data_IF_961620187142
#
_entry.id   IF_961620187142
#
_cell.length_a   1.000
_cell.length_b   1.000
_cell.length_c   1.000
_cell.angle_alpha   90.00
_cell.angle_beta   90.00
_cell.angle_gamma   90.00
#
_symmetry.space_group_name_H-M   'P 1'
#
loop_
_entity.id
_entity.type
_entity.pdbx_description
1 polymer ?
#
# COMPACT_ATOMS: atom_id res chain seq x y z
N UNK A 1 10.70 7.57 -1.04
CA UNK A 1 10.32 8.28 -0.56
C UNK A 1 8.70 8.26 0.43
N UNK A 2 7.56 7.93 -0.50
CA UNK A 2 6.79 8.37 0.72
C UNK A 2 5.98 6.91 1.21
N UNK A 3 6.30 6.10 0.62
CA UNK A 3 5.79 4.97 1.06
C UNK A 3 6.28 4.14 2.60
N UNK A 4 7.96 4.53 2.70
CA UNK A 4 8.54 4.29 4.18
C UNK A 4 7.46 5.29 5.46
N UNK A 5 7.81 6.22 5.00
CA UNK A 5 6.61 6.95 6.25
C UNK A 5 5.70 6.88 6.75
N UNK A 6 4.92 5.99 5.84
CA UNK A 6 3.70 5.24 5.84
C UNK A 6 3.75 3.72 6.66
N UNK A 7 4.88 3.10 6.85
CA UNK A 7 5.12 2.21 7.67
C UNK A 7 5.61 2.31 8.78
N UNK A 8 6.44 3.68 8.89
CA UNK A 8 6.76 3.79 9.95
C UNK A 8 6.00 4.38 10.90
N UNK A 9 5.29 5.18 10.40
CA UNK A 9 3.74 5.89 11.13
C UNK A 9 2.69 4.20 12.01
N UNK A 10 2.84 3.00 10.85
CA UNK A 10 1.52 1.85 11.16
C UNK A 10 2.71 1.39 12.27
N UNK A 11 4.04 1.44 12.38
CA UNK A 11 4.80 0.59 13.52
C UNK A 11 4.77 1.03 14.71
N UNK A 12 5.01 2.73 14.76
CA UNK A 12 4.63 4.10 15.91
C UNK A 12 3.36 4.02 16.76
N UNK A 13 2.12 3.35 15.46
CA UNK A 13 1.07 2.77 16.47
C UNK A 13 0.77 1.68 16.81
N UNK A 14 1.21 1.23 16.47
CA UNK A 14 1.49 -0.34 16.67
C UNK A 14 0.30 -0.96 15.72
N UNK A 15 0.07 -0.65 14.65
CA UNK A 15 -1.41 -0.64 14.16
C UNK A 15 -1.21 -1.99 13.35
N UNK A 16 -1.53 -2.72 12.35
CA UNK A 16 -1.28 -3.82 11.02
C UNK A 16 -1.89 -3.60 10.28
N UNK A 17 -1.25 -3.45 8.56
CA UNK A 17 -1.75 -3.30 7.56
C UNK A 17 -2.85 -4.82 7.16
N UNK A 18 -3.45 -4.13 7.09
CA UNK A 18 -5.06 -5.87 6.90
C UNK A 18 -5.13 -5.92 5.29
N UNK A 19 -4.84 -4.53 4.69
CA UNK A 19 -5.23 -4.24 3.52
C UNK A 19 -4.59 -3.28 2.33
N UNK A 20 -3.96 -3.49 1.11
CA UNK A 20 -3.48 -2.22 0.26
C UNK A 20 -4.70 -2.45 -0.71
N UNK A 21 -5.18 -1.10 -0.88
CA UNK A 21 -6.18 -1.15 -1.79
C UNK A 21 -5.63 0.13 -3.05
N UNK A 22 -5.95 -0.18 -4.11
CA UNK A 22 -5.69 1.03 -5.38
C UNK A 22 -6.70 1.08 -6.08
N UNK A 23 -7.44 2.47 -6.25
CA UNK A 23 -8.21 3.19 -7.11
C UNK A 23 -8.57 2.87 -8.19
N UNK A 24 -7.25 2.89 -8.74
CA UNK A 24 -7.13 2.59 -10.63
C UNK A 24 -5.97 2.23 -10.76
N UNK A 25 -5.71 1.88 -11.96
CA UNK A 25 -4.54 1.42 -12.58
C UNK A 25 -3.84 3.09 -12.93
N UNK A 26 -2.86 3.74 -11.99
CA UNK A 26 -1.99 4.83 -12.13
C UNK A 26 -0.88 4.52 -13.06
N UNK A 27 -1.56 5.74 -14.02
CA UNK A 27 -0.66 6.01 -15.81
C UNK A 27 -0.10 7.46 -15.00
N UNK A 28 -0.03 7.54 -14.29
CA UNK A 28 0.47 9.02 -13.97
C UNK A 28 1.84 8.75 -12.93
N UNK A 29 1.47 7.82 -12.10
CA UNK A 29 2.43 7.70 -11.10
C UNK A 29 2.78 5.83 -11.12
N UNK A 30 4.35 5.70 -10.10
CA UNK A 30 4.47 4.21 -9.99
C UNK A 30 3.10 3.73 -8.79
N UNK A 31 2.78 2.67 -8.86
CA UNK A 31 2.20 2.11 -7.79
C UNK A 31 3.55 1.87 -6.41
N UNK A 32 2.81 2.16 -5.28
CA UNK A 32 3.97 1.29 -4.07
C UNK A 32 3.30 0.06 -3.76
N UNK A 33 2.39 0.11 -4.35
CA UNK A 33 1.61 -1.47 -3.75
C UNK A 33 2.43 -2.49 -3.31
N UNK A 34 3.17 -2.89 -4.50
CA UNK A 34 4.12 -4.59 -4.45
C UNK A 34 5.42 -4.11 -3.29
N UNK A 35 5.62 -2.90 -3.10
CA UNK A 35 6.67 -2.59 -2.04
C UNK A 35 5.91 -2.64 -0.39
N UNK A 36 4.98 -2.10 -0.62
CA UNK A 36 4.14 -2.25 0.94
C UNK A 36 3.79 -3.87 1.14
N UNK A 37 3.01 -4.47 0.20
CA UNK A 37 2.92 -6.12 0.09
C UNK A 37 4.36 -6.73 0.56
N UNK A 38 5.47 -6.34 -0.14
CA UNK A 38 6.98 -6.99 0.25
C UNK A 38 7.23 -6.63 2.07
N UNK A 39 6.69 -5.54 2.75
CA UNK A 39 7.06 -5.26 3.72
C UNK A 39 5.94 -5.52 4.75
N UNK A 40 4.97 -5.95 4.14
CA UNK A 40 3.35 -6.21 5.45
C UNK A 40 3.32 -7.02 5.46
N UNK A 41 3.37 -7.97 4.24
CA UNK A 41 2.15 -9.50 4.09
C UNK A 41 1.15 -9.14 3.74
N UNK A 42 0.45 -7.80 3.77
CA UNK A 42 -0.72 -7.36 3.24
C UNK A 42 -1.09 -7.91 1.92
N UNK A 43 -2.68 -8.34 2.10
CA UNK A 43 -3.15 -8.89 0.65
C UNK A 43 -3.60 -7.30 -0.05
N UNK A 44 -3.04 -7.61 -1.53
CA UNK A 44 -3.32 -6.29 -2.41
C UNK A 44 -4.78 -6.15 -2.95
N UNK A 45 -5.46 -5.12 -3.14
CA UNK A 45 -6.88 -5.59 -4.12
C UNK A 45 -6.97 -4.07 -4.99
N UNK A 46 -7.49 -4.18 -5.92
CA UNK A 46 -7.91 -2.75 -7.19
C UNK A 46 -9.33 -2.94 -7.33
N UNK A 47 -9.75 -1.55 -7.42
CA UNK A 47 -11.36 -1.58 -7.96
C UNK A 47 -11.79 -2.02 -9.32
N UNK A 48 -12.37 -2.73 -9.66
CA UNK A 48 -12.70 -3.12 -10.62
C UNK A 48 -14.05 -2.72 -11.83
N UNK A 49 -13.64 -1.79 -11.55
CA UNK A 49 -14.09 -0.63 -12.80
C UNK A 49 -12.91 -0.08 -13.43
N UNK A 50 -12.78 -0.82 -14.50
CA UNK A 50 -11.45 -0.37 -15.48
C UNK A 50 -12.24 -0.77 -16.71
#
# INVERSE_FOLDING_TARGET
FCADALLTYVEEEGLTVAWILDTHPHADHFSAAQYLKEKTGAPTAIGQYV
#
